data_IF_120702318160
#
_entry.id   IF_120702318160
#
_cell.length_a   1.000
_cell.length_b   1.000
_cell.length_c   1.000
_cell.angle_alpha   90.00
_cell.angle_beta   90.00
_cell.angle_gamma   90.00
#
_symmetry.space_group_name_H-M   'P 1'
#
loop_
_entity.id
_entity.type
_entity.pdbx_description
1 polymer ?
#
# COMPACT_ATOMS: atom_id res chain seq x y z
N UNK A 1 31.76 -22.99 32.32
CA UNK A 1 30.83 -21.34 31.96
C UNK A 1 29.89 -22.23 30.80
N UNK A 2 28.84 -21.39 31.36
CA UNK A 2 27.65 -22.03 30.52
C UNK A 2 27.79 -21.06 29.44
N UNK A 3 27.43 -21.53 28.40
CA UNK A 3 27.19 -20.77 26.80
C UNK A 3 26.15 -19.86 27.32
N UNK A 4 25.69 -18.60 27.56
CA UNK A 4 24.36 -17.54 27.03
C UNK A 4 23.84 -17.98 25.65
N UNK A 5 22.71 -18.66 25.84
CA UNK A 5 21.57 -18.49 24.35
C UNK A 5 21.93 -17.29 24.44
N UNK A 6 21.38 -17.07 22.79
CA UNK A 6 21.53 -15.36 22.54
C UNK A 6 20.05 -15.55 22.75
N UNK A 7 18.72 -16.53 23.05
CA UNK A 7 17.78 -15.96 23.46
C UNK A 7 17.75 -15.31 24.87
N UNK A 8 18.67 -15.34 26.02
CA UNK A 8 19.19 -14.74 26.69
C UNK A 8 19.64 -13.35 26.99
N UNK A 9 20.13 -12.73 25.48
CA UNK A 9 20.58 -11.58 25.51
C UNK A 9 19.53 -10.52 24.91
N UNK A 10 19.10 -9.50 25.92
CA UNK A 10 18.00 -8.34 25.70
C UNK A 10 18.63 -7.59 24.89
N UNK A 11 19.73 -7.51 24.30
CA UNK A 11 20.05 -6.55 23.20
C UNK A 11 19.50 -8.05 21.55
N UNK A 12 19.78 -8.64 21.46
CA UNK A 12 19.20 -9.77 20.55
C UNK A 12 18.00 -9.53 20.18
N UNK A 13 17.22 -9.99 21.45
CA UNK A 13 16.08 -10.03 21.55
C UNK A 13 14.72 -8.71 21.46
N UNK A 14 15.86 -7.62 21.46
CA UNK A 14 15.32 -5.88 20.97
C UNK A 14 14.92 -6.27 19.29
N UNK A 15 16.57 -6.38 18.82
CA UNK A 15 16.92 -6.88 17.31
C UNK A 15 15.77 -7.22 16.64
N UNK A 16 15.32 -9.09 17.37
CA UNK A 16 14.48 -9.94 16.68
C UNK A 16 13.07 -9.29 16.83
N UNK A 17 12.70 -8.75 17.64
CA UNK A 17 11.52 -7.90 17.87
C UNK A 17 11.38 -6.88 16.61
N UNK A 18 12.33 -6.32 16.37
CA UNK A 18 12.12 -4.85 15.69
C UNK A 18 12.23 -5.32 14.21
N UNK A 19 12.88 -6.43 13.94
CA UNK A 19 12.94 -7.19 12.43
C UNK A 19 11.40 -7.97 12.53
N UNK A 20 10.89 -8.70 13.45
CA UNK A 20 9.57 -9.11 13.20
C UNK A 20 8.33 -7.79 13.10
N UNK A 21 8.43 -7.04 13.48
CA UNK A 21 7.52 -5.76 13.59
C UNK A 21 7.98 -5.20 11.87
N UNK A 22 8.92 -4.98 11.81
CA UNK A 22 8.90 -4.71 10.48
C UNK A 22 8.55 -5.37 9.25
N UNK A 23 9.06 -6.45 9.28
CA UNK A 23 8.29 -7.32 8.14
C UNK A 23 6.68 -8.18 8.20
N UNK A 24 6.50 -7.79 9.43
CA UNK A 24 4.50 -7.57 9.57
C UNK A 24 4.36 -6.02 9.21
N UNK A 25 4.63 -5.48 9.38
CA UNK A 25 4.12 -3.80 8.59
C UNK A 25 4.67 -4.22 7.34
N UNK A 26 5.64 -4.41 6.78
CA UNK A 26 5.94 -4.30 5.34
C UNK A 26 4.42 -5.50 4.63
N UNK A 27 4.57 -6.37 5.19
CA UNK A 27 3.36 -7.23 4.37
C UNK A 27 1.90 -6.76 4.72
N UNK A 28 1.21 -6.20 5.62
CA UNK A 28 0.39 -4.90 5.98
C UNK A 28 0.29 -3.70 4.55
N UNK A 29 1.19 -3.26 4.57
CA UNK A 29 1.65 -1.92 3.88
C UNK A 29 1.34 -3.01 1.96
N UNK A 30 1.95 -4.05 2.31
CA UNK A 30 2.22 -4.59 0.06
C UNK A 30 0.48 -4.96 0.08
N UNK A 31 -0.28 -5.07 1.09
CA UNK A 31 -1.57 -5.96 1.08
C UNK A 31 -2.27 -4.63 0.52
N UNK A 32 -2.06 -3.17 1.54
CA UNK A 32 -2.61 -1.75 0.80
C UNK A 32 -2.63 -1.71 -0.25
N UNK A 33 -1.41 -1.66 -0.97
CA UNK A 33 -1.19 -1.45 -1.82
C UNK A 33 -1.67 -2.28 -2.84
N UNK A 34 -1.77 -3.94 -3.17
CA UNK A 34 -2.94 -4.32 -3.48
C UNK A 34 -4.33 -4.28 -3.90
N UNK A 35 -4.84 -3.73 -2.35
CA UNK A 35 -6.14 -3.43 -2.63
C UNK A 35 -6.27 -1.80 -3.05
N UNK A 36 -5.62 -0.69 -3.15
CA UNK A 36 -5.52 0.79 -3.43
C UNK A 36 -5.46 0.15 -5.24
N UNK A 37 -4.70 -0.36 -5.72
CA UNK A 37 -4.63 -0.78 -6.84
C UNK A 37 -5.93 -1.19 -7.64
N UNK A 38 -6.18 -2.59 -7.04
CA UNK A 38 -7.73 -2.87 -7.49
C UNK A 38 -8.58 -2.04 -7.53
N UNK A 39 -9.10 -1.02 -5.96
CA UNK A 39 -9.92 -0.35 -6.13
C UNK A 39 -9.76 0.36 -7.45
N UNK A 40 -8.68 1.07 -7.80
CA UNK A 40 -8.22 2.19 -8.70
C UNK A 40 -8.63 1.40 -10.29
N UNK A 41 -8.50 0.22 -10.45
CA UNK A 41 -9.11 -0.13 -11.59
C UNK A 41 -10.44 -0.51 -11.94
N UNK A 42 -11.05 -0.52 -10.43
CA UNK A 42 -12.39 -0.57 -10.63
C UNK A 42 -12.72 0.93 -10.91
N UNK A 43 -12.07 1.47 -10.23
CA UNK A 43 -12.74 3.23 -10.35
C UNK A 43 -12.47 4.13 -12.22
N UNK A 44 -11.23 2.99 -12.60
CA UNK A 44 -10.72 3.31 -13.81
C UNK A 44 -12.15 2.37 -14.76
N UNK A 45 -12.36 0.95 -14.70
CA UNK A 45 -13.56 0.70 -15.11
C UNK A 45 -14.50 1.57 -15.41
N UNK A 46 -15.36 2.14 -14.05
CA UNK A 46 -16.79 2.83 -14.09
C UNK A 46 -16.39 4.04 -14.82
N UNK A 47 -15.52 4.70 -15.17
CA UNK A 47 -14.89 6.39 -15.87
C UNK A 47 -14.96 5.72 -17.01
N UNK A 48 -14.36 4.85 -17.63
CA UNK A 48 -14.81 4.53 -19.02
C UNK A 48 -16.17 3.94 -19.43
N UNK A 49 -17.23 3.43 -18.80
CA UNK A 49 -18.18 3.19 -19.06
C UNK A 49 -19.02 4.46 -18.86
N UNK A 50 -18.68 5.07 -17.88
CA UNK A 50 -19.09 6.44 -17.70
C UNK A 50 -18.93 7.40 -18.66
N UNK A 51 -17.98 7.75 -19.51
CA UNK A 51 -17.66 8.17 -20.99
C UNK A 51 -17.81 7.32 -22.13
N UNK A 52 -18.18 6.75 -22.37
CA UNK A 52 -19.60 5.70 -23.34
C UNK A 52 -20.76 5.90 -23.41
N UNK A 53 -21.19 6.22 -22.27
CA UNK A 53 -22.71 6.46 -21.62
C UNK A 53 -22.78 7.88 -22.42
N UNK A 54 -21.94 8.68 -21.77
CA UNK A 54 -21.74 10.26 -22.35
C UNK A 54 -22.15 10.27 -24.02
N UNK A 55 -21.22 9.07 -24.54
CA UNK A 55 -21.02 9.15 -26.30
C UNK A 55 -22.59 8.68 -26.82
N UNK A 56 -23.57 8.00 -25.97
CA UNK A 56 -24.43 7.62 -26.41
C UNK A 56 -25.59 8.34 -26.86
N UNK A 57 -26.09 8.06 -28.46
CA UNK A 57 -26.89 9.19 -29.47
C UNK A 57 -27.96 9.61 -28.58
N UNK A 58 -28.25 8.08 -27.13
CA UNK A 58 -29.87 8.09 -27.13
C UNK A 58 -30.04 8.99 -25.69
N UNK A 59 -28.66 9.29 -25.25
CA UNK A 59 -28.43 9.74 -24.12
C UNK A 59 -29.63 10.93 -23.67
N UNK A 60 -30.41 11.19 -22.07
CA UNK A 60 -31.09 12.29 -21.93
C UNK A 60 -30.46 13.27 -21.90
N UNK A 61 -30.62 14.97 -21.12
CA UNK A 61 -30.06 15.67 -20.75
C UNK A 61 -29.73 15.47 -19.27
N UNK A 62 -30.22 14.97 -18.46
CA UNK A 62 -30.57 14.66 -17.61
C UNK A 62 -29.61 13.37 -16.94
N UNK A 63 -29.74 12.18 -17.92
CA UNK A 63 -28.39 11.21 -17.55
C UNK A 63 -26.93 12.08 -18.09
N UNK A 64 -27.40 12.77 -18.95
CA UNK A 64 -25.62 13.23 -19.64
C UNK A 64 -25.36 14.45 -18.06
N UNK A 65 -25.86 14.76 -17.26
CA UNK A 65 -25.51 15.54 -16.17
C UNK A 65 -24.87 14.90 -15.29
N UNK A 66 -25.64 14.23 -14.86
CA UNK A 66 -25.75 12.35 -13.90
C UNK A 66 -23.81 12.10 -14.11
N UNK A 67 -23.70 11.22 -15.55
CA UNK A 67 -22.84 10.98 -15.64
C UNK A 67 -21.81 11.56 -16.01
N UNK A 68 -21.84 13.18 -16.35
CA UNK A 68 -20.46 14.08 -15.73
C UNK A 68 -20.12 14.31 -14.38
N UNK A 69 -21.37 14.41 -13.40
CA UNK A 69 -20.80 14.80 -12.57
C UNK A 69 -20.17 13.26 -11.99
N UNK A 70 -20.61 12.09 -11.92
CA UNK A 70 -20.41 10.84 -11.42
C UNK A 70 -19.05 10.65 -11.88
N UNK A 71 -18.58 11.01 -13.84
CA UNK A 71 -17.11 11.12 -13.63
C UNK A 71 -16.45 11.72 -13.12
N UNK A 72 -16.58 13.02 -12.95
CA UNK A 72 -15.77 13.85 -12.29
C UNK A 72 -14.98 13.73 -10.61
N UNK A 73 -16.18 13.30 -10.04
CA UNK A 73 -15.96 12.09 -8.76
C UNK A 73 -15.07 11.17 -8.55
N UNK A 74 -14.81 10.27 -9.95
CA UNK A 74 -14.27 9.11 -9.67
C UNK A 74 -13.16 9.51 -10.49
N UNK A 75 -12.92 10.61 -11.06
CA UNK A 75 -11.57 11.23 -11.64
C UNK A 75 -11.04 11.52 -10.58
N UNK A 76 -11.43 12.33 -9.45
CA UNK A 76 -11.21 12.85 -7.71
C UNK A 76 -10.41 11.62 -7.17
N UNK A 77 -11.67 10.93 -7.05
CA UNK A 77 -10.86 9.62 -6.32
C UNK A 77 -9.98 8.87 -6.69
N UNK A 78 -9.48 8.83 -7.96
CA UNK A 78 -8.53 7.92 -8.96
C UNK A 78 -7.35 9.33 -8.61
N UNK A 79 -7.26 10.00 -8.43
CA UNK A 79 -6.13 11.05 -8.19
C UNK A 79 -5.59 10.91 -6.56
N UNK A 80 -6.67 10.99 -5.60
CA UNK A 80 -6.19 10.95 -4.19
C UNK A 80 -5.71 9.04 -3.97
N UNK A 81 -6.46 8.06 -4.73
CA UNK A 81 -5.58 6.79 -4.71
C UNK A 81 -4.29 6.85 -5.70
N UNK A 82 -4.19 7.57 -6.57
CA UNK A 82 -2.61 7.84 -7.04
C UNK A 82 -1.33 8.22 -5.99
N UNK A 83 -2.18 9.10 -4.79
CA UNK A 83 -1.20 9.48 -3.73
C UNK A 83 -1.38 8.91 -2.92
N UNK A 84 -2.64 8.07 -2.43
CA UNK A 84 -2.29 6.67 -1.53
C UNK A 84 -1.50 6.10 -1.61
N UNK A 85 -1.17 5.86 -3.08
CA UNK A 85 -0.59 4.78 -3.68
C UNK A 85 1.13 4.99 -2.97
N UNK A 86 1.22 6.05 -3.87
CA UNK A 86 2.93 6.60 -3.57
C UNK A 86 3.08 6.77 -2.65
N UNK A 87 2.57 7.65 -1.41
CA UNK A 87 2.43 7.36 -0.17
C UNK A 87 2.86 5.56 0.56
N UNK A 88 2.31 4.64 -0.06
CA UNK A 88 2.47 3.47 0.53
C UNK A 88 3.92 2.75 0.02
N UNK A 89 3.91 3.10 -1.53
CA UNK A 89 5.49 2.36 -1.93
C UNK A 89 6.26 3.55 -1.08
N UNK A 90 6.64 4.45 -1.00
CA UNK A 90 7.33 5.04 0.43
C UNK A 90 7.84 4.89 1.52
N UNK A 91 6.92 3.99 1.77
CA UNK A 91 6.68 3.58 3.19
C UNK A 91 7.35 1.54 3.33
N UNK A 92 6.83 1.00 1.99
CA UNK A 92 7.49 0.44 1.97
C UNK A 92 9.33 0.27 1.78
N UNK A 93 9.37 1.15 1.00
CA UNK A 93 10.71 1.52 1.52
C UNK A 93 11.49 1.87 2.26
N UNK A 94 10.48 2.67 3.20
CA UNK A 94 11.10 2.91 4.23
C UNK A 94 11.19 1.67 5.51
N UNK A 95 10.26 0.87 5.54
CA UNK A 95 9.99 -0.41 6.00
C UNK A 95 11.57 -1.40 5.66
N UNK A 96 11.59 -1.99 4.56
CA UNK A 96 12.55 -2.49 3.86
C UNK A 96 13.74 -2.27 4.38
N UNK A 97 14.15 -0.88 4.61
CA UNK A 97 15.64 -0.54 5.08
C UNK A 97 15.65 -0.48 6.64
N UNK A 98 14.38 -0.55 7.06
CA UNK A 98 14.24 -0.92 8.39
C UNK A 98 14.51 -2.29 8.95
N UNK A 99 14.32 -3.22 8.39
CA UNK A 99 14.27 -4.37 8.27
C UNK A 99 15.59 -5.17 8.00
N UNK A 100 16.04 -4.50 7.21
CA UNK A 100 17.31 -5.10 6.43
C UNK A 100 18.50 -4.36 7.29
N UNK A 101 18.48 -3.00 8.08
CA UNK A 101 19.17 -2.62 9.59
C UNK A 101 19.13 -3.81 10.35
N UNK A 102 17.90 -3.95 11.10
CA UNK A 102 17.78 -4.92 11.86
C UNK A 102 18.36 -5.93 11.75
N UNK A 103 18.02 -7.07 10.63
CA UNK A 103 18.51 -8.39 10.23
C UNK A 103 20.28 -8.07 10.30
N UNK A 104 20.82 -7.02 9.88
CA UNK A 104 22.56 -6.90 9.56
C UNK A 104 22.72 -7.22 11.05
N UNK A 105 22.06 -5.82 11.90
CA UNK A 105 22.43 -6.38 13.44
C UNK A 105 22.38 -7.46 14.35
N UNK A 106 21.32 -8.03 13.76
CA UNK A 106 21.24 -9.76 14.51
C UNK A 106 22.40 -10.35 13.82
N UNK A 107 22.56 -10.73 12.73
CA UNK A 107 23.46 -10.98 11.84
C UNK A 107 24.93 -10.66 12.73
N UNK A 108 25.43 -9.38 13.34
CA UNK A 108 26.99 -8.97 13.73
C UNK A 108 26.50 -9.71 15.34
N UNK A 109 25.38 -9.45 16.11
CA UNK A 109 25.37 -10.11 17.43
C UNK A 109 25.28 -11.18 17.86
N UNK A 110 25.36 -12.17 16.98
CA UNK A 110 25.80 -13.68 16.47
C UNK A 110 27.24 -14.08 16.23
N UNK A 111 28.45 -13.10 15.67
CA UNK A 111 29.81 -13.34 15.88
C UNK A 111 30.30 -13.39 17.23
#
# INVERSE_FOLDING_TARGET
MARMDDSDNPEYLRLERAYRAAEQALHDIEDDIVRIQDEEREYRRQERQLREQLNSPNISDTQRQEARDQRYLLKCRIADLASELQEAHNEVHALRNNRDRAQAALEQSQL
#
